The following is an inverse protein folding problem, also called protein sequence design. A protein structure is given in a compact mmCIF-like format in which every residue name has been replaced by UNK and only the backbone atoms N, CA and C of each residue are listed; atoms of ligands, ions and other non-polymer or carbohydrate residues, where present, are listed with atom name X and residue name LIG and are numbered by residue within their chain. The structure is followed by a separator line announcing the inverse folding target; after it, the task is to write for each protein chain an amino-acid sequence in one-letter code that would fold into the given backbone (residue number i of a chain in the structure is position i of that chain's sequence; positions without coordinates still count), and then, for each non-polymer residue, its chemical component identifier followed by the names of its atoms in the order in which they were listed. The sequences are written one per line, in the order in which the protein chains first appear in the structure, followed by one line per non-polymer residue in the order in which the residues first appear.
data_IF_433004188203
#
_entry.id   IF_433004188203
#
_cell.length_a   1.000
_cell.length_b   1.000
_cell.length_c   1.000
_cell.angle_alpha   90.00
_cell.angle_beta   90.00
_cell.angle_gamma   90.00
#
_symmetry.space_group_name_H-M   'P 1'
#
loop_
_entity.id
_entity.type
_entity.pdbx_description
1 polymer ?
#
# COMPACT_ATOMS: atom_id res chain seq x y z
N UNK A 1 -21.96 -10.53 1.41
CA UNK A 1 -21.05 -11.50 1.09
C UNK A 1 -19.59 -10.44 1.82
N UNK A 2 -18.97 -11.35 2.23
CA UNK A 2 -17.28 -10.58 3.29
C UNK A 2 -16.58 -11.34 1.94
N UNK A 3 -15.46 -10.00 2.19
CA UNK A 3 -14.43 -10.34 1.34
C UNK A 3 -13.21 -10.02 2.07
N UNK A 4 -12.37 -10.90 2.58
CA UNK A 4 -11.07 -10.60 3.08
C UNK A 4 -9.78 -10.48 2.40
N UNK A 5 -9.27 -9.48 2.58
CA UNK A 5 -7.84 -8.86 1.95
C UNK A 5 -6.71 -9.09 2.65
N UNK A 6 -5.90 -9.88 2.52
CA UNK A 6 -4.50 -9.95 3.14
C UNK A 6 -3.76 -9.30 2.22
N UNK A 7 -3.32 -8.10 2.58
CA UNK A 7 -2.29 -7.37 2.14
C UNK A 7 -1.25 -6.62 2.56
N UNK A 8 0.07 -6.08 2.31
CA UNK A 8 0.70 -5.09 2.43
C UNK A 8 0.93 -3.99 1.36
N UNK A 9 1.12 -2.78 2.48
CA UNK A 9 1.38 -1.45 1.18
C UNK A 9 2.57 -1.70 0.53
N UNK A 10 3.43 -2.43 0.75
CA UNK A 10 5.05 -2.63 0.08
C UNK A 10 4.93 -3.42 -1.01
N UNK A 11 3.29 -4.48 -1.16
CA UNK A 11 3.18 -5.43 -2.23
C UNK A 11 2.22 -4.48 -3.71
N UNK A 12 2.98 -4.60 -4.99
CA UNK A 12 2.13 -3.57 -5.80
C UNK A 12 0.83 -4.20 -6.40
N UNK A 13 1.07 -5.39 -6.13
CA UNK A 13 -0.06 -6.19 -6.52
C UNK A 13 -1.22 -6.07 -5.72
N UNK A 14 -0.87 -6.37 -4.56
CA UNK A 14 -2.48 -5.67 -3.65
C UNK A 14 -2.47 -4.11 -4.09
N UNK A 15 -2.29 -3.32 -3.90
CA UNK A 15 -2.76 -2.02 -4.83
C UNK A 15 -3.51 -2.28 -5.73
N UNK A 16 -3.34 -3.02 -6.94
CA UNK A 16 -3.77 -3.13 -8.40
C UNK A 16 -4.65 -4.19 -8.20
N UNK A 17 -4.89 -5.24 -7.42
CA UNK A 17 -5.64 -5.77 -7.03
C UNK A 17 -7.13 -5.45 -6.23
N UNK A 18 -6.72 -4.42 -5.37
CA UNK A 18 -7.44 -3.07 -4.75
C UNK A 18 -8.21 -2.73 -5.42
N UNK A 19 -7.74 -2.16 -7.01
CA UNK A 19 -8.39 -1.62 -7.76
C UNK A 19 -9.36 -2.03 -8.64
N UNK A 20 -8.84 -3.33 -9.19
CA UNK A 20 -9.80 -4.44 -9.31
C UNK A 20 -11.13 -4.84 -9.22
N UNK A 21 -10.87 -4.68 -8.08
CA UNK A 21 -11.87 -5.38 -7.57
C UNK A 21 -13.14 -4.10 -6.89
N UNK A 22 -12.19 -3.14 -6.62
CA UNK A 22 -13.52 -1.88 -6.71
C UNK A 22 -14.56 -1.60 -8.14
N UNK A 23 -13.70 -1.93 -8.78
CA UNK A 23 -14.27 -1.55 -10.49
C UNK A 23 -15.34 -2.88 -10.30
N UNK A 24 -14.69 -4.37 -10.06
CA UNK A 24 -15.53 -5.25 -10.52
C UNK A 24 -16.91 -5.56 -9.47
N UNK A 25 -16.77 -4.57 -8.11
CA UNK A 25 -17.61 -4.47 -7.62
C UNK A 25 -18.80 -3.57 -7.90
N UNK A 26 -18.07 -2.48 -8.61
CA UNK A 26 -18.87 -1.37 -9.53
C UNK A 26 -19.81 -1.96 -10.39
N UNK A 27 -19.86 -3.03 -11.44
CA UNK A 27 -20.12 -3.76 -12.20
C UNK A 27 -21.51 -4.08 -11.62
N UNK A 28 -21.11 -5.08 -10.78
CA UNK A 28 -22.19 -5.76 -10.37
C UNK A 28 -23.31 -5.97 -9.37
N UNK A 29 -24.50 -6.19 -9.89
CA UNK A 29 -26.44 -5.71 -8.52
C UNK A 29 -25.02 -6.02 -7.24
N UNK A 30 -25.97 -4.96 -6.06
CA UNK A 30 -25.31 -5.47 -4.79
C UNK A 30 -23.75 -5.31 -4.47
N UNK A 31 -23.00 -4.94 -5.48
CA UNK A 31 -22.08 -4.74 -5.10
C UNK A 31 -21.25 -3.98 -3.95
N UNK A 32 -21.89 -2.97 -4.00
CA UNK A 32 -22.42 -2.02 -2.96
C UNK A 32 -22.15 -2.59 -1.73
N UNK A 33 -23.33 -3.63 -1.09
CA UNK A 33 -23.52 -4.73 -0.11
C UNK A 33 -22.68 -5.20 0.41
N UNK A 34 -21.56 -5.67 -0.49
CA UNK A 34 -19.88 -6.17 -0.01
C UNK A 34 -19.67 -5.83 0.98
N UNK A 35 -19.37 -6.44 1.90
CA UNK A 35 -18.37 -6.27 3.07
C UNK A 35 -16.98 -6.67 2.45
N UNK A 36 -15.99 -5.46 2.71
CA UNK A 36 -14.23 -5.75 2.65
C UNK A 36 -13.71 -5.67 3.70
N UNK A 37 -12.90 -6.31 4.19
CA UNK A 37 -12.34 -6.25 5.33
C UNK A 37 -10.85 -6.14 4.89
N UNK A 38 -9.84 -5.33 5.30
CA UNK A 38 -8.44 -5.61 4.81
C UNK A 38 -7.74 -5.93 6.63
N UNK A 39 -7.13 -7.09 5.74
CA UNK A 39 -6.52 -7.96 6.78
C UNK A 39 -4.79 -7.46 6.84
N UNK A 40 -4.28 -7.27 7.49
CA UNK A 40 -2.72 -6.60 7.80
C UNK A 40 -1.91 -8.03 7.70
N UNK A 41 -0.61 -7.61 6.69
CA UNK A 41 -0.36 -8.94 6.68
C UNK A 41 1.08 -8.26 6.45
N UNK A 42 2.33 -8.28 7.64
CA UNK A 42 3.73 -7.96 6.88
C UNK A 42 4.25 -8.94 5.78
N UNK A 43 4.77 -8.74 4.89
CA UNK A 43 5.65 -9.33 3.97
C UNK A 43 7.45 -9.47 4.10
N UNK A 44 7.44 -8.58 5.30
CA UNK A 44 9.03 -8.28 5.53
C UNK A 44 9.26 -7.41 7.13
N UNK A 45 8.94 -8.76 8.34
CA UNK A 45 8.69 -8.27 8.91
C UNK A 45 10.11 -7.32 9.66
N UNK A 46 11.08 -8.07 8.51
CA UNK A 46 12.47 -7.38 9.39
C UNK A 46 12.86 -6.45 8.10
N UNK A 47 12.09 -6.11 7.31
CA UNK A 47 12.95 -4.92 6.54
C UNK A 47 13.15 -3.40 7.48
N UNK A 48 14.01 -2.65 6.99
CA UNK A 48 15.07 -1.34 7.88
C UNK A 48 13.30 -0.41 7.88
N UNK A 49 13.25 0.28 8.69
CA UNK A 49 12.64 1.60 8.81
C UNK A 49 13.13 2.68 8.07
N UNK A 50 14.63 2.64 7.56
CA UNK A 50 15.55 3.57 6.76
C UNK A 50 15.03 3.03 5.24
N UNK A 51 15.37 3.93 4.21
CA UNK A 51 15.24 3.68 2.86
C UNK A 51 16.96 2.99 2.89
N UNK A 52 17.50 1.98 2.81
CA UNK A 52 18.35 1.25 2.29
C UNK A 52 19.33 0.99 1.22
N UNK A 53 18.31 0.58 0.19
CA UNK A 53 18.65 0.29 -1.28
C UNK A 53 17.21 1.05 -2.16
N UNK A 54 17.81 0.97 -3.37
CA UNK A 54 16.99 1.53 -4.65
C UNK A 54 15.86 0.21 -4.96
N UNK A 55 14.77 0.20 -5.54
CA UNK A 55 14.07 -0.31 -5.76
C UNK A 55 14.14 -0.90 -6.86
N UNK A 56 14.80 -0.64 -8.12
CA UNK A 56 16.06 -1.76 -8.20
C UNK A 56 17.01 -2.26 -7.90
N UNK A 57 17.60 -2.29 -7.52
CA UNK A 57 18.72 -3.09 -6.47
C UNK A 57 17.92 -3.95 -5.67
N UNK A 58 17.11 -3.69 -4.95
CA UNK A 58 16.19 -4.61 -4.09
C UNK A 58 15.63 -5.39 -5.12
N UNK A 59 14.68 -5.09 -5.96
CA UNK A 59 14.04 -6.35 -6.49
C UNK A 59 15.04 -7.26 -7.25
N UNK A 60 16.29 -6.31 -7.82
CA UNK A 60 17.32 -7.21 -8.36
C UNK A 60 17.86 -8.57 -7.68
N UNK A 61 18.20 -8.26 -6.29
CA UNK A 61 18.36 -8.85 -5.17
C UNK A 61 17.61 -9.84 -4.81
N UNK A 62 16.25 -9.67 -4.85
CA UNK A 62 15.27 -10.63 -4.04
C UNK A 62 15.03 -11.56 -4.80
N UNK A 63 14.70 -10.71 -6.72
CA UNK A 63 14.34 -12.40 -7.47
C UNK A 63 15.84 -12.68 -8.47
N UNK A 64 17.20 -12.24 -7.96
CA UNK A 64 18.35 -12.83 -8.45
C UNK A 64 18.55 -12.57 -10.04
N UNK A 65 18.43 -11.29 -10.57
CA UNK A 65 18.40 -10.36 -11.44
C UNK A 65 19.65 -9.49 -11.62
N UNK A 66 19.59 -9.21 -13.39
CA UNK A 66 20.25 -7.72 -13.64
C UNK A 66 19.47 -6.80 -13.14
N UNK A 67 20.08 -5.89 -12.84
CA UNK A 67 19.61 -4.13 -12.35
C UNK A 67 18.44 -3.91 -14.15
N UNK A 68 19.22 -4.31 -15.22
CA UNK A 68 18.40 -3.88 -16.38
C UNK A 68 16.82 -5.14 -16.31
N UNK A 69 16.87 -6.18 -16.21
CA UNK A 69 16.04 -6.95 -16.28
C UNK A 69 14.59 -6.84 -15.06
N UNK A 70 15.43 -6.08 -13.83
CA UNK A 70 14.87 -5.78 -12.61
C UNK A 70 13.80 -4.55 -13.24
N UNK A 71 14.54 -3.66 -13.43
CA UNK A 71 13.93 -2.37 -14.29
C UNK A 71 12.80 -2.84 -15.02
N UNK A 72 13.53 -3.52 -16.17
CA UNK A 72 12.05 -4.23 -17.05
C UNK A 72 10.73 -4.52 -16.80
N UNK A 73 11.04 -5.70 -15.66
CA UNK A 73 9.86 -5.87 -14.60
C UNK A 73 9.55 -5.23 -14.09
N UNK A 74 9.79 -4.27 -13.31
CA UNK A 74 9.73 -3.26 -12.23
C UNK A 74 8.38 -2.06 -13.61
N UNK A 75 9.00 -1.92 -14.40
CA UNK A 75 8.32 -1.07 -15.80
C UNK A 75 7.01 -1.77 -16.16
N UNK A 76 7.16 -3.36 -16.02
CA UNK A 76 5.90 -3.83 -16.36
C UNK A 76 4.55 -3.96 -15.54
N UNK A 77 4.99 -4.01 -13.98
CA UNK A 77 4.31 -3.83 -12.83
C UNK A 77 3.24 -2.46 -13.17
N UNK A 78 4.09 -1.57 -13.51
CA UNK A 78 4.44 0.15 -13.17
C UNK A 78 3.03 0.24 -14.44
N UNK A 79 3.29 -0.55 -15.06
CA UNK A 79 2.04 -0.34 -16.48
C UNK A 79 1.06 -1.41 -16.43
N UNK A 80 0.91 -1.95 -15.67
CA UNK A 80 -0.70 -2.52 -14.94
C UNK A 80 -0.94 -1.77 -14.26
N UNK A 81 -0.75 -1.23 -13.60
CA UNK A 81 -0.89 -0.24 -12.32
C UNK A 81 -1.47 0.63 -13.03
N UNK A 82 -0.77 1.74 -13.72
CA UNK A 82 -1.43 2.92 -14.91
C UNK A 82 -2.33 2.13 -15.63
N UNK A 83 -2.73 0.92 -16.16
CA UNK A 83 -3.91 0.52 -17.30
C UNK A 83 -4.90 0.60 -15.79
N UNK A 84 -4.78 0.38 -14.57
CA UNK A 84 -6.28 0.35 -13.82
C UNK A 84 -6.32 1.83 -13.17
N UNK A 85 -5.85 2.96 -13.77
CA UNK A 85 -6.19 4.16 -13.61
C UNK A 85 -4.86 5.14 -12.25
N UNK A 86 -4.20 4.13 -11.89
CA UNK A 86 -3.32 4.74 -10.43
C UNK A 86 -1.98 5.43 -11.40
N UNK A 87 -1.65 6.32 -11.18
CA UNK A 87 -0.28 7.04 -11.32
C UNK A 87 0.89 6.36 -10.24
N UNK A 88 0.84 4.61 -11.31
CA UNK A 88 2.25 4.05 -11.35
C UNK A 88 3.33 4.55 -10.60
N UNK A 89 3.98 4.78 -9.69
CA UNK A 89 5.58 4.99 -9.94
C UNK A 89 6.15 4.23 -8.54
N UNK A 90 6.49 2.70 -9.15
CA UNK A 90 7.10 1.81 -8.73
C UNK A 90 8.41 1.73 -7.98
N UNK A 91 9.05 2.32 -9.23
CA UNK A 91 10.87 2.42 -9.63
C UNK A 91 11.11 3.57 -8.93
N UNK A 92 10.49 4.65 -8.08
CA UNK A 92 10.77 5.49 -7.11
C UNK A 92 10.63 4.87 -5.38
N UNK A 93 9.96 4.17 -5.28
CA UNK A 93 9.44 3.72 -4.21
C UNK A 93 10.57 3.45 -3.02
N UNK A 94 9.94 4.25 -1.54
CA UNK A 94 11.23 4.33 -0.86
C UNK A 94 10.88 2.85 0.51
N UNK A 95 10.98 2.03 0.16
CA UNK A 95 10.81 0.90 0.79
C UNK A 95 11.50 1.25 1.78
N UNK A 96 10.53 0.58 3.00
CA UNK A 96 11.51 0.68 4.63
C UNK A 96 10.21 -0.41 5.19
N UNK A 97 9.79 -0.77 6.40
CA UNK A 97 9.12 -1.85 7.23
C UNK A 97 7.70 -1.01 7.39
N UNK A 98 6.48 -2.14 7.27
CA UNK A 98 4.97 -1.02 6.80
C UNK A 98 4.33 -1.55 8.39
N UNK A 99 5.15 -1.94 9.16
CA UNK A 99 4.26 -2.30 10.68
C UNK A 99 3.39 -1.62 10.64
N UNK A 100 4.20 0.08 11.15
CA UNK A 100 3.64 1.23 11.50
C UNK A 100 1.57 1.72 10.84
N UNK A 101 2.31 1.39 9.10
CA UNK A 101 1.32 2.13 8.28
C UNK A 101 -0.10 0.61 8.77
N UNK A 102 0.40 -0.47 8.92
CA UNK A 102 -0.52 -1.57 9.07
C UNK A 102 -1.14 -1.78 10.34
N UNK A 103 -0.69 -1.08 11.51
CA UNK A 103 -0.96 -0.89 12.58
C UNK A 103 -2.29 0.15 12.79
N UNK A 104 -1.36 1.40 11.81
CA UNK A 104 -2.44 2.61 11.59
C UNK A 104 -3.49 2.39 11.27
N UNK A 105 -3.68 1.43 9.99
CA UNK A 105 -4.81 0.60 9.31
C UNK A 105 -5.88 -0.16 9.90
N UNK A 106 -5.44 -0.83 10.82
CA UNK A 106 -6.35 -1.66 11.96
C UNK A 106 -7.06 -0.24 12.73
N UNK A 107 -6.11 0.24 13.18
CA UNK A 107 -6.54 1.32 14.21
C UNK A 107 -8.11 1.93 13.34
N UNK A 108 -7.80 2.71 12.45
CA UNK A 108 -8.91 3.51 11.28
C UNK A 108 -10.23 2.55 11.03
N UNK A 109 -10.02 1.34 10.79
CA UNK A 109 -11.28 0.16 10.30
C UNK A 109 -11.77 0.26 11.86
N UNK A 110 -10.97 0.13 12.79
CA UNK A 110 -12.27 0.58 14.24
C UNK A 110 -13.12 1.76 14.48
N UNK A 111 -12.09 2.58 13.87
CA UNK A 111 -12.87 4.11 13.84
C UNK A 111 -13.86 4.16 12.50
N UNK A 112 -14.26 3.30 11.48
CA UNK A 112 -14.79 3.11 10.85
C UNK A 112 -14.39 4.33 9.50
N UNK A 113 -12.62 4.34 9.46
CA UNK A 113 -11.97 4.98 8.65
C UNK A 113 -11.09 4.21 7.23
N UNK A 114 -12.32 3.44 6.94
CA UNK A 114 -11.62 2.46 5.76
C UNK A 114 -11.08 3.37 4.65
N UNK A 115 -10.95 4.81 4.28
CA UNK A 115 -10.34 5.35 3.41
C UNK A 115 -9.00 5.26 3.35
N UNK A 116 -8.56 5.45 4.62
CA UNK A 116 -7.49 5.22 4.93
C UNK A 116 -6.11 4.57 4.06
N UNK A 117 -7.02 3.34 3.53
CA UNK A 117 -6.18 2.12 2.87
C UNK A 117 -5.67 2.58 1.64
N UNK A 118 -6.65 3.11 0.91
CA UNK A 118 -6.36 3.54 -0.84
C UNK A 118 -5.26 5.25 -0.56
N UNK A 119 -5.42 5.57 0.67
CA UNK A 119 -4.63 6.94 1.17
C UNK A 119 -2.83 6.03 1.19
N UNK A 120 -2.70 5.43 2.41
CA UNK A 120 -1.45 4.32 2.45
C UNK A 120 -1.23 3.87 1.07
N UNK A 121 -1.75 3.11 0.18
CA UNK A 121 -1.36 3.01 -1.12
C UNK A 121 -1.27 4.13 -2.11
N UNK A 122 -1.43 5.08 -2.18
CA UNK A 122 -1.10 6.55 -3.12
C UNK A 122 0.07 6.84 -2.28
N UNK A 123 0.17 7.26 -1.29
CA UNK A 123 1.16 7.96 -0.45
C UNK A 123 2.57 6.56 -0.88
N UNK A 124 2.12 5.78 -0.82
CA UNK A 124 3.63 4.47 -1.49
C UNK A 124 3.93 4.81 -3.02
N UNK A 125 2.73 4.34 -3.71
CA UNK A 125 3.03 4.09 -4.75
C UNK A 125 3.21 4.94 -6.18
N UNK A 126 2.67 6.38 -5.37
CA UNK A 126 2.19 7.50 -6.36
C UNK A 126 3.20 8.20 -5.95
N UNK A 127 3.04 8.98 -4.08
CA UNK A 127 3.52 10.39 -3.72
C UNK A 127 4.81 9.46 -3.07
N UNK A 128 5.27 7.97 -3.55
CA UNK A 128 6.79 7.82 -2.82
C UNK A 128 7.23 8.17 -1.39
N UNK A 129 6.17 8.18 -0.63
CA UNK A 129 6.40 8.58 0.52
C UNK A 129 6.86 7.52 1.55
N UNK A 130 7.68 7.62 2.52
CA UNK A 130 8.33 6.82 3.36
C UNK A 130 7.16 6.02 4.89
N UNK A 131 6.42 5.01 4.35
CA UNK A 131 5.72 4.73 5.16
C UNK A 131 6.23 4.24 6.73
N UNK A 132 7.24 4.15 6.85
CA UNK A 132 7.67 4.00 8.47
C UNK A 132 8.23 5.39 9.33
N UNK A 133 7.71 6.25 8.56
CA UNK A 133 7.79 7.86 8.86
C UNK A 133 6.33 8.25 9.53
N UNK A 134 7.13 8.18 11.28
CA UNK A 134 5.68 8.95 11.47
C UNK A 134 4.72 10.47 11.15
N UNK A 135 5.81 10.94 10.70
CA UNK A 135 4.45 12.43 10.28
C UNK A 135 4.17 12.23 9.21
N UNK A 136 4.42 11.50 8.07
CA UNK A 136 3.59 11.22 7.48
C UNK A 136 1.96 10.41 7.60
N UNK A 137 2.85 9.11 8.14
CA UNK A 137 1.27 8.53 8.94
C UNK A 137 0.25 9.30 9.60
N UNK A 138 0.91 10.36 10.81
CA UNK A 138 0.19 11.47 11.54
C UNK A 138 -0.82 12.32 10.58
N UNK A 139 -0.17 12.84 9.19
CA UNK A 139 -0.51 13.63 8.43
C UNK A 139 -1.69 12.99 7.62
N UNK A 140 -1.50 11.55 7.14
CA UNK A 140 -2.60 10.81 5.89
C UNK A 140 -4.06 10.63 7.05
N UNK A 141 -3.28 10.22 8.36
CA UNK A 141 -4.33 9.52 9.51
C UNK A 141 -5.48 10.74 9.89
N UNK A 142 -4.98 11.99 9.55
CA UNK A 142 -5.41 13.46 9.91
C UNK A 142 -6.36 13.92 8.75
N UNK A 143 -5.39 13.56 7.52
CA UNK A 143 -6.79 14.00 6.23
C UNK A 143 -7.90 12.89 6.41
N UNK A 144 -8.04 11.86 6.97
CA UNK A 144 -9.04 10.78 7.40
C UNK A 144 -10.18 10.88 8.27
N UNK A 145 -9.57 11.99 9.03
CA UNK A 145 -10.14 12.43 10.14
C UNK A 145 -10.21 11.59 11.37
N UNK A 146 -8.84 11.18 11.58
CA UNK A 146 -8.28 10.72 12.95
C UNK A 146 -7.82 11.32 13.67
N UNK A 147 -8.05 11.24 15.25
CA UNK A 147 -7.52 12.51 16.32
C UNK A 147 -5.57 11.98 16.41
N UNK A 148 -5.08 13.27 16.33
CA UNK A 148 -3.85 13.28 15.67
C UNK A 148 -3.34 12.74 17.33
N UNK A 149 -3.39 12.74 18.44
CA UNK A 149 -3.27 12.29 19.75
C UNK A 149 -3.04 11.23 20.11
N UNK A 150 -5.06 10.55 19.28
CA UNK A 150 -4.36 9.20 19.57
C UNK A 150 -3.72 8.24 18.68
N UNK A 151 -3.70 8.84 17.40
CA UNK A 151 -2.59 8.25 16.18
C UNK A 151 -1.37 8.18 16.72
N UNK A 152 -0.94 8.90 17.62
CA UNK A 152 0.31 8.87 18.19
C UNK A 152 0.70 8.00 19.22
N UNK A 153 -0.13 7.71 19.83
CA UNK A 153 -0.62 6.79 20.76
C UNK A 153 -0.75 5.17 20.24
N UNK A 154 -1.23 4.81 19.15
CA UNK A 154 -1.09 3.72 18.60
C UNK A 154 -0.08 3.55 18.05
#
# INVERSE_FOLDING_TARGET
MKIELWSDYACPFCYIGEKRLEKALAEIDGGDKVEIEFKSFELDPYASREVVSSTVDRFAAKYHLSKEEAAERIEAISRMGRSEGIDFRYVSTRYTNTFDSLRLTKYAQEKGKTGIITKLFDAYFTKNLKLSDHDVLTKIAGECGLDKDEVTAV
#
